data_IF_117169207170
#
_entry.id   IF_117169207170
#
_cell.length_a   1.000
_cell.length_b   1.000
_cell.length_c   1.000
_cell.angle_alpha   90.00
_cell.angle_beta   90.00
_cell.angle_gamma   90.00
#
_symmetry.space_group_name_H-M   'P 1'
#
loop_
_entity.id
_entity.type
_entity.pdbx_description
1 polymer ?
#
# COMPACT_ATOMS: atom_id res chain seq x y z
N UNK A 1 8.49 15.61 9.69
CA UNK A 1 8.18 17.13 10.07
C UNK A 1 6.99 16.71 10.68
N UNK A 2 7.68 17.79 11.74
CA UNK A 2 6.47 17.81 13.10
C UNK A 2 6.09 19.52 13.00
N UNK A 3 4.77 19.26 12.83
CA UNK A 3 3.50 20.29 12.56
C UNK A 3 3.43 20.25 13.96
N UNK A 4 3.70 21.29 14.51
CA UNK A 4 2.63 22.19 16.10
C UNK A 4 1.36 22.49 15.93
N UNK A 5 0.71 21.20 16.28
CA UNK A 5 -0.88 21.28 16.32
C UNK A 5 -1.21 22.58 17.53
N UNK A 6 -2.11 23.43 16.84
CA UNK A 6 -3.01 23.98 17.28
C UNK A 6 -3.90 22.95 18.60
N UNK A 7 -4.58 23.61 19.84
CA UNK A 7 -5.44 23.30 20.38
C UNK A 7 -6.83 22.89 19.74
N UNK A 8 -7.31 21.86 19.48
CA UNK A 8 -9.06 21.56 18.43
C UNK A 8 -8.15 21.19 17.16
N UNK A 9 -7.02 21.44 16.70
CA UNK A 9 -6.50 20.95 15.60
C UNK A 9 -6.39 19.41 15.36
N UNK A 10 -6.72 19.39 13.78
CA UNK A 10 -7.16 17.61 13.38
C UNK A 10 -5.17 17.29 12.69
N UNK A 11 -4.23 16.36 13.62
CA UNK A 11 -3.84 15.47 13.25
C UNK A 11 -3.91 14.67 11.91
N UNK A 12 -3.36 14.54 11.16
CA UNK A 12 -3.20 13.43 9.84
C UNK A 12 -1.76 13.13 9.67
N UNK A 13 -1.45 11.81 9.02
CA UNK A 13 0.00 10.81 9.43
C UNK A 13 -0.26 9.52 8.29
N UNK A 14 0.50 9.46 7.62
CA UNK A 14 0.58 8.18 6.52
C UNK A 14 1.57 7.71 6.90
N UNK A 15 1.61 6.55 7.39
CA UNK A 15 2.74 5.68 7.67
C UNK A 15 3.00 4.69 7.16
N UNK A 16 4.09 4.40 6.53
CA UNK A 16 4.68 3.39 5.47
C UNK A 16 5.21 2.27 6.84
N UNK A 17 4.82 1.46 6.85
CA UNK A 17 5.60 0.28 7.71
C UNK A 17 6.34 -0.84 6.60
N UNK A 18 7.52 -1.20 7.42
CA UNK A 18 8.11 -2.51 6.52
C UNK A 18 7.34 -3.61 6.95
N UNK A 19 7.05 -3.57 5.49
CA UNK A 19 5.85 -5.49 5.66
C UNK A 19 6.52 -6.48 4.83
N UNK A 20 6.50 -7.77 4.98
CA UNK A 20 6.23 -9.38 3.62
C UNK A 20 5.20 -9.03 2.75
N UNK A 21 6.12 -8.69 1.73
CA UNK A 21 5.61 -8.89 1.13
C UNK A 21 4.51 -8.89 -0.31
N UNK A 22 3.61 -7.68 -0.19
CA UNK A 22 2.61 -7.57 -1.11
C UNK A 22 3.02 -6.40 -2.45
N UNK A 23 4.05 -6.04 -1.82
CA UNK A 23 5.00 -5.45 -2.71
C UNK A 23 5.62 -5.76 -3.72
N UNK A 24 6.82 -6.95 -2.86
CA UNK A 24 7.51 -7.87 -3.81
C UNK A 24 6.37 -8.52 -4.50
N UNK A 25 5.28 -8.86 -4.25
CA UNK A 25 4.79 -9.87 -4.66
C UNK A 25 3.85 -8.87 -6.22
N UNK A 26 3.54 -7.61 -5.73
CA UNK A 26 3.10 -6.67 -6.79
C UNK A 26 4.08 -6.27 -8.18
N UNK A 27 5.43 -6.55 -7.51
CA UNK A 27 6.65 -6.20 -8.46
C UNK A 27 6.86 -7.75 -9.19
N UNK A 28 6.76 -8.22 -8.37
CA UNK A 28 7.22 -9.90 -9.25
C UNK A 28 5.90 -10.50 -10.47
N UNK A 29 4.42 -10.19 -10.10
CA UNK A 29 3.38 -10.58 -10.79
C UNK A 29 3.41 -9.73 -12.09
N UNK A 30 3.56 -8.13 -11.68
CA UNK A 30 3.78 -6.98 -12.98
C UNK A 30 5.00 -7.21 -13.56
N UNK A 31 6.09 -7.78 -13.71
CA UNK A 31 7.37 -8.21 -13.68
C UNK A 31 6.48 -9.54 -14.86
N UNK A 32 5.81 -10.78 -14.22
CA UNK A 32 5.74 -12.22 -14.73
C UNK A 32 4.46 -11.43 -15.55
N UNK A 33 3.60 -10.68 -15.65
CA UNK A 33 2.65 -10.30 -16.76
C UNK A 33 3.10 -9.52 -17.71
N UNK A 34 4.21 -8.51 -17.74
CA UNK A 34 4.48 -7.71 -18.75
C UNK A 34 5.40 -8.66 -19.15
N UNK A 35 5.90 -9.61 -18.84
CA UNK A 35 7.31 -11.00 -19.47
C UNK A 35 6.37 -11.40 -20.61
N UNK A 36 4.92 -11.81 -19.98
CA UNK A 36 4.37 -12.83 -20.62
C UNK A 36 3.28 -12.10 -21.81
N UNK A 37 3.49 -10.91 -21.51
CA UNK A 37 2.65 -10.25 -22.47
C UNK A 37 3.65 -9.67 -23.95
N UNK A 38 4.87 -9.39 -23.20
CA UNK A 38 5.95 -9.36 -24.65
C UNK A 38 6.12 -10.30 -25.29
N UNK A 39 6.64 -11.95 -24.29
CA UNK A 39 6.35 -12.64 -25.56
C UNK A 39 5.26 -13.30 -26.12
N UNK A 40 4.13 -12.72 -26.07
CA UNK A 40 3.33 -13.21 -26.41
C UNK A 40 3.05 -12.50 -27.73
N UNK A 41 3.71 -11.24 -27.87
CA UNK A 41 3.74 -10.31 -29.29
C UNK A 41 4.83 -10.36 -29.96
N UNK A 42 5.94 -10.99 -29.37
CA UNK A 42 7.14 -11.30 -29.94
C UNK A 42 7.89 -10.11 -30.05
N UNK A 43 7.74 -9.44 -29.08
CA UNK A 43 8.60 -8.19 -28.66
C UNK A 43 9.91 -8.50 -28.33
N UNK A 44 11.12 -9.30 -28.34
CA UNK A 44 12.41 -9.60 -27.55
C UNK A 44 12.56 -8.73 -27.35
N UNK A 45 13.17 -7.57 -28.25
CA UNK A 45 13.70 -6.18 -27.88
C UNK A 45 13.07 -5.54 -26.02
N UNK A 46 11.87 -6.14 -25.43
CA UNK A 46 11.63 -5.23 -24.72
C UNK A 46 11.51 -5.50 -23.59
N UNK A 47 11.74 -7.35 -23.77
CA UNK A 47 11.83 -8.58 -22.31
C UNK A 47 13.37 -8.12 -21.93
N UNK A 48 14.43 -7.89 -22.92
CA UNK A 48 15.76 -7.63 -22.18
C UNK A 48 15.91 -6.55 -21.46
N UNK A 49 14.38 -5.36 -21.30
CA UNK A 49 14.68 -4.22 -20.73
C UNK A 49 14.05 -4.35 -19.12
N UNK A 50 13.75 -5.65 -18.96
CA UNK A 50 12.79 -5.92 -17.34
C UNK A 50 13.50 -5.74 -16.74
N UNK A 51 15.25 -6.30 -16.51
CA UNK A 51 16.48 -5.54 -15.99
C UNK A 51 16.30 -4.15 -15.34
N UNK A 52 15.83 -3.21 -16.46
CA UNK A 52 16.24 -1.98 -15.61
C UNK A 52 14.80 -1.24 -15.33
N UNK A 53 13.36 -2.08 -15.43
CA UNK A 53 12.29 -1.70 -14.59
C UNK A 53 12.18 -2.25 -13.41
N UNK A 54 13.41 -3.01 -12.62
CA UNK A 54 12.90 -3.29 -11.59
C UNK A 54 13.88 -2.12 -10.57
N UNK A 55 13.95 -1.08 -11.02
CA UNK A 55 14.31 -0.33 -10.13
C UNK A 55 12.84 0.68 -9.62
N UNK A 56 11.67 -0.37 -8.87
CA UNK A 56 11.09 0.37 -8.58
C UNK A 56 10.69 0.37 -7.16
N UNK A 57 12.14 0.35 -6.63
CA UNK A 57 12.17 0.70 -5.53
C UNK A 57 13.13 2.59 -6.27
N UNK A 58 13.12 3.49 -5.06
CA UNK A 58 12.68 3.73 -3.78
C UNK A 58 12.33 5.63 -3.34
N UNK A 59 11.02 5.49 -3.46
CA UNK A 59 10.73 6.87 -3.49
C UNK A 59 10.33 6.80 -1.74
N UNK A 60 10.05 6.35 -1.04
CA UNK A 60 9.64 6.20 0.21
C UNK A 60 10.21 5.31 1.30
N UNK A 61 10.67 6.05 2.19
CA UNK A 61 11.28 5.36 3.75
C UNK A 61 10.20 4.57 3.72
N UNK A 62 10.64 2.60 3.77
CA UNK A 62 9.56 1.94 4.68
C UNK A 62 10.36 1.87 6.24
N UNK A 63 9.50 2.23 7.26
CA UNK A 63 9.79 2.51 8.29
C UNK A 63 9.79 0.79 9.33
N UNK A 64 11.01 0.43 10.02
CA UNK A 64 11.06 -0.84 11.04
C UNK A 64 9.93 -0.48 11.97
N UNK A 65 9.33 0.48 12.30
CA UNK A 65 9.10 0.11 13.69
C UNK A 65 7.25 0.01 13.25
N UNK A 66 6.41 -1.13 14.70
CA UNK A 66 5.39 -1.22 13.95
C UNK A 66 4.68 -0.35 14.40
N UNK A 67 3.25 -0.20 14.12
CA UNK A 67 1.92 0.82 13.96
C UNK A 67 2.14 1.55 15.26
N UNK A 68 1.99 0.36 16.28
CA UNK A 68 1.47 0.65 17.84
C UNK A 68 2.42 1.39 18.49
N UNK A 69 3.79 1.73 18.11
CA UNK A 69 4.62 2.26 18.34
C UNK A 69 4.06 4.34 17.91
N UNK A 70 4.33 4.37 16.58
CA UNK A 70 3.19 5.64 16.24
C UNK A 70 2.21 5.94 17.40
N UNK A 71 1.02 5.20 17.46
CA UNK A 71 0.26 5.41 18.25
C UNK A 71 0.55 5.81 19.97
N UNK A 72 1.30 5.30 20.04
CA UNK A 72 1.70 5.20 21.81
C UNK A 72 2.06 6.83 21.57
N UNK A 73 3.26 7.05 20.54
CA UNK A 73 3.67 8.09 20.80
C UNK A 73 3.09 9.04 20.35
N UNK A 74 2.06 8.71 19.58
CA UNK A 74 0.77 10.24 19.37
C UNK A 74 0.14 10.75 20.41
N UNK A 75 -0.36 9.75 21.50
CA UNK A 75 -0.86 9.54 22.52
C UNK A 75 0.13 10.58 23.27
N UNK A 76 1.41 9.99 23.67
CA UNK A 76 1.85 10.52 24.35
C UNK A 76 2.01 12.32 24.31
N UNK A 77 2.14 12.52 22.87
CA UNK A 77 2.61 13.79 22.75
C UNK A 77 0.82 14.83 23.02
N UNK A 78 0.19 14.34 23.76
CA UNK A 78 -1.39 14.51 23.62
C UNK A 78 -2.30 14.52 22.67
N UNK A 79 -2.21 13.66 21.42
CA UNK A 79 -3.61 13.81 20.52
C UNK A 79 -4.32 12.55 20.98
N UNK A 80 -5.39 13.22 21.03
CA UNK A 80 -6.64 12.28 21.88
C UNK A 80 -7.58 11.75 19.90
N UNK A 81 -8.53 10.78 20.73
CA UNK A 81 -8.97 10.34 19.72
C UNK A 81 -8.49 9.62 18.28
N UNK A 82 -7.60 8.75 18.14
CA UNK A 82 -6.81 8.11 17.52
C UNK A 82 -7.26 7.45 17.05
N UNK A 83 -7.59 7.32 15.62
CA UNK A 83 -7.76 6.68 14.75
C UNK A 83 -6.83 5.85 13.82
N UNK A 84 -7.20 4.47 13.79
CA UNK A 84 -5.63 4.40 12.68
C UNK A 84 -6.90 3.42 11.76
N UNK A 85 -6.42 3.01 10.12
CA UNK A 85 -6.99 2.35 8.92
C UNK A 85 -6.12 2.36 8.24
N UNK A 86 -6.14 0.76 7.56
CA UNK A 86 -5.02 0.13 6.67
C UNK A 86 -5.72 0.72 5.31
N UNK A 87 -4.67 0.80 4.52
CA UNK A 87 -5.00 1.72 3.25
C UNK A 87 -4.22 0.63 1.80
N UNK A 88 -4.97 0.66 0.89
CA UNK A 88 -4.06 0.04 -0.28
C UNK A 88 -3.99 -1.46 -0.12
N UNK A 89 -4.94 -2.15 0.32
CA UNK A 89 -5.11 -3.82 0.38
C UNK A 89 -4.95 -4.40 -0.86
N UNK A 90 -4.99 -3.58 -1.95
CA UNK A 90 -4.68 -4.41 -3.07
C UNK A 90 -3.41 -4.30 -3.83
N UNK A 91 -3.36 -5.60 -4.35
CA UNK A 91 -1.98 -5.57 -5.15
C UNK A 91 -2.04 -4.19 -6.68
N UNK A 92 -1.28 -3.83 -6.71
CA UNK A 92 -1.18 -2.69 -7.98
C UNK A 92 -0.17 -3.39 -8.95
N UNK A 93 -0.90 -4.16 -9.59
CA UNK A 93 -0.30 -5.10 -10.73
C UNK A 93 -0.61 -4.43 -12.25
N UNK A 94 0.66 -4.49 -12.64
CA UNK A 94 0.14 -3.76 -14.34
C UNK A 94 0.08 -4.95 -15.28
N UNK A 95 -1.22 -4.83 -15.74
CA UNK A 95 -1.79 -5.48 -16.52
C UNK A 95 -2.00 -5.22 -18.56
N UNK A 96 -1.95 -5.91 -19.23
CA UNK A 96 -2.14 -5.37 -20.42
C UNK A 96 -3.95 -4.63 -20.60
N UNK A 97 -3.83 -3.76 -21.44
CA UNK A 97 -5.06 -2.91 -21.62
C UNK A 97 -6.48 -3.51 -21.94
N UNK A 98 -6.49 -5.03 -22.28
CA UNK A 98 -7.57 -5.96 -22.62
C UNK A 98 -7.61 -6.56 -21.21
N UNK A 99 -7.30 -6.57 -20.53
CA UNK A 99 -7.35 -7.59 -19.12
C UNK A 99 -8.22 -5.92 -18.29
N UNK A 100 -7.99 -4.86 -18.48
CA UNK A 100 -8.06 -3.75 -17.22
C UNK A 100 -9.95 -4.02 -16.95
N UNK A 101 -10.91 -4.25 -18.14
CA UNK A 101 -12.17 -4.35 -17.89
C UNK A 101 -12.28 -5.05 -16.65
N UNK A 102 -11.91 -6.61 -16.96
CA UNK A 102 -11.96 -7.71 -16.02
C UNK A 102 -11.39 -7.54 -14.81
N UNK A 103 -9.97 -6.92 -14.60
CA UNK A 103 -9.61 -6.66 -13.71
C UNK A 103 -9.86 -6.00 -12.52
N UNK A 104 -10.99 -4.67 -13.24
CA UNK A 104 -11.91 -3.76 -12.42
C UNK A 104 -12.85 -4.58 -12.21
N UNK A 105 -13.37 -5.65 -12.80
CA UNK A 105 -14.62 -6.09 -12.13
C UNK A 105 -14.37 -7.35 -11.24
N UNK A 106 -13.01 -7.59 -11.07
CA UNK A 106 -12.66 -9.07 -9.82
C UNK A 106 -12.37 -7.64 -8.92
N UNK A 107 -12.12 -6.50 -9.19
CA UNK A 107 -11.56 -5.61 -8.02
C UNK A 107 -13.17 -5.12 -7.15
N UNK A 108 -13.79 -4.73 -7.99
CA UNK A 108 -15.22 -3.64 -7.66
C UNK A 108 -16.03 -5.29 -6.72
N UNK A 109 -15.81 -6.78 -7.28
CA UNK A 109 -16.63 -7.58 -6.64
C UNK A 109 -15.96 -7.69 -4.97
N UNK A 110 -14.61 -7.38 -4.70
CA UNK A 110 -13.62 -7.94 -3.79
C UNK A 110 -14.11 -6.50 -2.68
N UNK A 111 -13.96 -5.24 -3.29
CA UNK A 111 -14.35 -4.04 -2.87
C UNK A 111 -14.73 -4.57 -1.22
N UNK A 112 -15.75 -4.67 -1.34
CA UNK A 112 -16.68 -4.93 0.01
C UNK A 112 -15.98 -5.74 1.09
N UNK A 113 -15.48 -6.58 0.92
CA UNK A 113 -14.78 -7.76 1.81
C UNK A 113 -12.98 -7.13 2.18
N UNK A 114 -13.11 -6.09 1.11
CA UNK A 114 -11.69 -5.67 1.97
C UNK A 114 -11.96 -4.21 2.14
N UNK A 115 -13.18 -3.62 2.40
CA UNK A 115 -13.31 -2.40 2.82
C UNK A 115 -13.45 -3.44 4.22
N UNK A 116 -14.39 -4.36 4.74
CA UNK A 116 -14.41 -4.92 5.84
C UNK A 116 -13.06 -5.37 6.85
N UNK A 117 -12.03 -5.51 5.64
CA UNK A 117 -11.16 -5.87 6.08
C UNK A 117 -10.02 -4.61 6.34
N UNK A 118 -10.51 -3.56 5.67
CA UNK A 118 -9.39 -2.46 5.96
C UNK A 118 -9.72 -1.34 7.43
N UNK A 119 -10.86 -1.65 7.62
CA UNK A 119 -11.79 -1.17 9.38
C UNK A 119 -11.92 -1.87 9.91
N UNK A 120 -11.71 -3.12 10.38
CA UNK A 120 -11.49 -4.07 11.24
C UNK A 120 -10.05 -4.08 11.99
N UNK A 121 -9.01 -3.45 11.67
CA UNK A 121 -7.96 -3.13 12.41
C UNK A 121 -6.96 -4.71 12.51
N UNK A 122 -7.51 -5.99 12.33
CA UNK A 122 -7.11 -7.21 12.99
C UNK A 122 -5.63 -7.29 12.30
N UNK A 123 -5.30 -8.87 12.38
CA UNK A 123 -3.91 -9.32 12.12
C UNK A 123 -3.71 -9.24 10.42
N UNK A 124 -4.55 -9.34 10.26
CA UNK A 124 -4.70 -9.43 8.39
C UNK A 124 -4.82 -7.96 8.04
N UNK A 125 -5.78 -7.32 8.66
CA UNK A 125 -5.46 -5.78 8.19
C UNK A 125 -3.41 -5.16 8.36
N UNK A 126 -3.23 -6.40 9.25
CA UNK A 126 -1.39 -5.88 9.47
C UNK A 126 -0.88 -6.26 8.66
N UNK A 127 -0.93 -7.30 8.53
CA UNK A 127 -0.32 -8.20 7.40
C UNK A 127 -1.09 -7.26 5.58
N UNK A 128 -1.72 -7.03 4.75
CA UNK A 128 -2.40 -6.82 3.44
C UNK A 128 -2.57 -5.61 3.52
N UNK A 129 -2.12 -4.39 4.77
CA UNK A 129 -2.27 -2.71 4.52
C UNK A 129 -0.85 -2.78 4.23
N UNK A 130 -0.29 -1.77 3.40
CA UNK A 130 1.30 -1.44 3.20
C UNK A 130 1.14 -0.03 3.80
N UNK A 131 0.04 0.83 3.83
CA UNK A 131 0.08 2.37 4.26
C UNK A 131 -0.88 2.21 5.54
N UNK A 132 -0.43 3.07 6.10
CA UNK A 132 -1.63 3.44 7.67
C UNK A 132 -2.16 4.54 7.72
N UNK A 133 -3.80 5.08 7.64
CA UNK A 133 -3.66 6.31 7.99
C UNK A 133 -4.05 6.32 9.37
N UNK A 134 -3.67 7.62 9.70
CA UNK A 134 -3.58 7.95 11.46
C UNK A 134 -4.64 9.11 11.79
N UNK A 135 -5.24 9.66 12.11
CA UNK A 135 -6.12 10.93 12.36
C UNK A 135 -6.18 10.85 14.00
N UNK A 136 -6.24 11.52 14.61
CA UNK A 136 -6.52 12.69 15.78
C UNK A 136 -7.13 13.81 16.61
N UNK A 137 -6.61 14.44 17.04
CA UNK A 137 -7.16 15.62 17.14
C UNK A 137 -6.27 15.80 18.75
N UNK A 138 -5.66 17.42 19.21
CA UNK A 138 -4.90 17.52 19.94
C UNK A 138 -5.71 18.93 20.44
#
# INVERSE_FOLDING_TARGET
>A
MARVLKRGGVFHAEIVTRRLSLRSLDIFLSAAMYTAYNLLFLRWSKIRGISRGAHLGEDFFENTYPLSDYVRALSASGIQDLRSFGVRPFLMIAIPPWMDRLYARFLRALVPCLRAVTLSGSALTKRLCPVWLVYGRK
#
